data_IF_271880449587
#
_entry.id   IF_271880449587
#
_cell.length_a   1.000
_cell.length_b   1.000
_cell.length_c   1.000
_cell.angle_alpha   90.00
_cell.angle_beta   90.00
_cell.angle_gamma   90.00
#
_symmetry.space_group_name_H-M   'P 1'
#
loop_
_entity.id
_entity.type
_entity.pdbx_description
1 polymer ?
#
# COMPACT_ATOMS: atom_id res chain seq x y z
N UNK A 1 -45.39 -6.29 26.03
CA UNK A 1 -44.19 -6.48 25.22
C UNK A 1 -43.36 -5.63 26.34
N UNK A 2 -42.68 -5.81 26.96
CA UNK A 2 -41.84 -5.45 27.82
C UNK A 2 -40.80 -4.09 27.33
N UNK A 3 -40.74 -3.62 27.58
CA UNK A 3 -39.98 -2.22 26.96
C UNK A 3 -38.31 -2.57 27.22
N UNK A 4 -37.33 -3.26 26.71
CA UNK A 4 -36.23 -3.05 27.19
C UNK A 4 -35.55 -1.87 27.43
N UNK A 5 -34.94 -1.50 28.46
CA UNK A 5 -33.68 -0.66 28.76
C UNK A 5 -32.09 -0.60 28.79
N UNK A 6 -32.08 0.51 27.99
CA UNK A 6 -30.23 0.61 27.28
C UNK A 6 -29.68 0.91 28.80
N UNK A 7 -28.54 0.13 29.03
CA UNK A 7 -27.51 0.79 30.35
C UNK A 7 -26.59 0.89 29.28
N UNK A 8 -25.49 2.09 30.44
CA UNK A 8 -23.65 1.98 30.04
C UNK A 8 -23.37 0.92 30.03
N UNK A 9 -22.36 0.18 28.96
CA UNK A 9 -21.57 -0.94 29.32
C UNK A 9 -19.64 -0.44 28.94
N UNK A 10 -18.85 -1.32 28.37
CA UNK A 10 -17.85 -0.81 28.18
C UNK A 10 -17.79 -0.02 27.03
N UNK A 11 -16.73 0.86 26.82
CA UNK A 11 -16.96 1.49 26.10
C UNK A 11 -16.05 1.03 24.28
N UNK A 12 -16.95 1.09 23.17
CA UNK A 12 -15.82 0.74 22.32
C UNK A 12 -14.63 1.61 21.91
N UNK A 13 -13.53 1.17 21.67
CA UNK A 13 -12.36 2.04 21.41
C UNK A 13 -11.56 1.62 20.05
N UNK A 14 -11.19 3.05 19.49
CA UNK A 14 -10.77 2.68 17.81
C UNK A 14 -9.11 3.64 18.11
N UNK A 15 -8.40 3.04 17.91
CA UNK A 15 -6.82 3.94 17.60
C UNK A 15 -6.94 3.97 16.46
N UNK A 16 -6.60 4.81 15.69
CA UNK A 16 -6.24 5.90 14.48
C UNK A 16 -5.20 6.31 14.39
N UNK A 17 -4.43 6.07 13.17
CA UNK A 17 -3.05 7.01 12.97
C UNK A 17 -3.40 7.66 11.75
N UNK A 18 -3.68 9.24 11.54
CA UNK A 18 -3.89 9.68 10.30
C UNK A 18 -2.47 10.12 9.74
N UNK A 19 -2.55 10.69 8.46
CA UNK A 19 -1.29 10.87 7.98
C UNK A 19 -1.33 12.46 7.86
N UNK A 20 -1.40 12.99 9.08
CA UNK A 20 -0.52 14.81 9.59
C UNK A 20 1.07 14.16 9.97
N UNK A 21 2.01 15.41 9.26
CA UNK A 21 3.04 14.89 9.86
C UNK A 21 3.53 16.22 11.37
N UNK A 22 3.79 14.94 12.59
CA UNK A 22 4.37 13.62 13.02
C UNK A 22 2.83 13.44 12.64
N UNK A 23 3.51 11.62 12.53
CA UNK A 23 1.70 10.99 13.07
C UNK A 23 1.23 10.44 14.02
N UNK A 24 0.13 11.52 13.97
CA UNK A 24 -0.49 11.21 15.77
C UNK A 24 -1.31 9.68 15.74
N UNK A 25 -0.98 9.26 16.70
CA UNK A 25 -1.91 8.57 17.32
C UNK A 25 -3.15 9.00 17.81
N UNK A 26 -4.61 8.60 17.69
CA UNK A 26 -5.58 9.18 18.02
C UNK A 26 -6.39 8.06 18.71
N UNK A 27 -6.87 8.41 20.14
CA UNK A 27 -7.72 7.31 19.98
C UNK A 27 -9.28 7.65 20.56
N UNK A 28 -10.34 7.01 19.62
CA UNK A 28 -11.23 7.51 19.50
C UNK A 28 -12.40 6.87 20.60
N UNK A 29 -13.11 7.05 21.74
CA UNK A 29 -13.54 6.31 22.44
C UNK A 29 -15.07 6.99 22.21
N UNK A 30 -15.91 5.67 21.87
CA UNK A 30 -17.34 5.68 21.65
C UNK A 30 -18.00 5.51 22.94
N UNK A 31 -18.75 5.69 23.13
CA UNK A 31 -20.22 5.28 23.89
C UNK A 31 -20.61 4.26 23.82
N UNK A 32 -21.24 3.24 24.65
CA UNK A 32 -21.35 2.11 24.34
C UNK A 32 -22.54 1.37 24.86
N UNK A 33 -24.13 1.53 25.25
CA UNK A 33 -25.04 1.00 25.58
C UNK A 33 -25.70 -0.15 25.06
N UNK A 34 -25.78 -1.30 26.17
CA UNK A 34 -26.47 -2.42 25.70
C UNK A 34 -28.01 -2.77 26.72
N UNK A 35 -28.76 -3.17 25.70
CA UNK A 35 -30.34 -3.51 25.80
C UNK A 35 -30.27 -4.44 26.97
N UNK A 36 -30.84 -4.68 27.90
CA UNK A 36 -31.03 -5.89 28.91
C UNK A 36 -32.47 -6.76 28.32
N UNK A 37 -32.86 -6.10 27.26
CA UNK A 37 -34.00 -6.84 26.95
C UNK A 37 -33.59 -8.12 25.94
N UNK A 38 -32.79 -7.25 24.61
CA UNK A 38 -32.44 -8.32 23.57
C UNK A 38 -31.11 -8.34 23.56
N UNK A 39 -30.47 -7.89 24.02
CA UNK A 39 -28.86 -8.15 24.53
C UNK A 39 -27.53 -7.72 22.94
N UNK A 40 -28.44 -6.32 22.23
CA UNK A 40 -27.63 -5.67 21.42
C UNK A 40 -27.40 -4.35 22.01
N UNK A 41 -26.12 -3.82 21.15
CA UNK A 41 -25.14 -3.00 21.33
C UNK A 41 -25.42 -2.12 20.38
N UNK A 42 -25.52 -0.49 21.04
CA UNK A 42 -25.82 0.71 20.44
C UNK A 42 -24.37 1.51 20.71
N UNK A 43 -23.55 1.70 19.68
CA UNK A 43 -22.29 2.20 19.64
C UNK A 43 -22.59 3.49 18.87
N UNK A 44 -21.88 4.15 19.84
CA UNK A 44 -21.85 5.86 19.18
C UNK A 44 -20.96 6.02 17.63
N UNK A 45 -21.49 6.64 17.08
CA UNK A 45 -21.06 6.79 15.63
C UNK A 45 -19.56 7.73 15.78
N UNK A 46 -18.09 7.16 15.14
CA UNK A 46 -17.27 7.75 14.69
C UNK A 46 -17.74 9.21 13.90
N UNK A 47 -16.45 10.15 14.29
CA UNK A 47 -16.97 10.94 13.09
C UNK A 47 -16.64 11.12 11.81
N UNK A 48 -17.21 11.70 10.66
CA UNK A 48 -17.45 11.00 9.70
C UNK A 48 -15.93 11.28 8.58
N UNK A 49 -14.56 12.07 9.21
CA UNK A 49 -13.62 12.22 8.81
C UNK A 49 -12.52 10.86 9.12
N UNK A 50 -12.80 10.67 10.24
CA UNK A 50 -12.49 8.93 10.54
C UNK A 50 -12.50 7.66 9.64
N UNK A 51 -13.97 7.69 9.62
CA UNK A 51 -14.75 6.80 8.80
C UNK A 51 -14.25 6.77 7.18
N UNK A 52 -13.92 8.13 6.81
CA UNK A 52 -13.56 8.06 5.72
C UNK A 52 -12.37 7.71 5.65
N UNK A 53 -11.43 8.19 6.17
CA UNK A 53 -9.68 7.79 6.13
C UNK A 53 -9.86 6.08 6.21
N UNK A 54 -10.66 5.46 6.84
CA UNK A 54 -10.49 3.94 6.82
C UNK A 54 -11.56 3.15 7.16
N UNK A 55 -11.70 1.89 6.85
CA UNK A 55 -12.16 0.92 7.21
C UNK A 55 -12.49 1.01 9.26
N UNK A 56 -13.33 0.36 9.73
CA UNK A 56 -13.90 -0.03 11.16
C UNK A 56 -12.64 -0.68 11.59
N UNK A 57 -11.97 -0.38 13.04
CA UNK A 57 -10.92 -1.07 13.54
C UNK A 57 -9.29 -1.13 12.82
N UNK A 58 -9.22 -0.25 11.61
CA UNK A 58 -7.94 -0.22 10.89
C UNK A 58 -7.11 0.99 11.64
N UNK A 59 -6.31 0.30 11.98
CA UNK A 59 -5.21 1.06 12.92
C UNK A 59 -4.83 2.20 12.38
N UNK A 60 -4.03 2.45 10.95
CA UNK A 60 -3.03 3.02 10.01
C UNK A 60 -4.38 3.45 9.06
N UNK A 61 -4.59 4.88 8.76
CA UNK A 61 -5.37 5.39 7.56
C UNK A 61 -5.01 5.26 6.50
N UNK A 62 -6.20 5.45 5.29
CA UNK A 62 -5.92 5.66 3.73
C UNK A 62 -4.51 6.76 3.53
N UNK A 63 -5.09 7.97 4.17
CA UNK A 63 -3.96 9.03 4.41
C UNK A 63 -2.78 8.76 4.94
N UNK A 64 -2.78 8.14 6.43
CA UNK A 64 -1.12 7.58 7.05
C UNK A 64 -0.17 6.46 5.96
N UNK A 65 -0.93 6.07 5.17
CA UNK A 65 -0.01 4.33 4.42
C UNK A 65 0.03 5.29 3.44
N UNK A 66 -0.70 6.42 2.50
CA UNK A 66 -0.07 7.14 1.39
C UNK A 66 0.89 8.08 1.38
N UNK A 67 0.98 8.84 3.21
CA UNK A 67 2.16 9.94 3.19
C UNK A 67 3.36 8.08 3.22
N UNK A 68 3.11 7.78 3.84
CA UNK A 68 4.80 6.57 4.17
C UNK A 68 4.79 6.52 2.71
N UNK A 69 4.25 6.11 1.70
CA UNK A 69 4.21 5.64 0.66
C UNK A 69 4.80 6.42 -0.18
N UNK A 70 4.29 8.11 0.30
CA UNK A 70 5.23 9.18 -0.77
C UNK A 70 6.49 9.37 -0.17
N UNK A 71 6.35 9.29 1.23
CA UNK A 71 7.42 9.86 1.90
C UNK A 71 8.92 8.48 1.10
N UNK A 72 8.42 7.50 0.51
CA UNK A 72 9.26 6.67 0.27
C UNK A 72 9.77 6.98 -1.67
N UNK A 73 8.83 6.81 -2.39
CA UNK A 73 8.76 6.94 -3.42
C UNK A 73 9.12 8.20 -4.11
N UNK A 74 8.45 9.34 -3.24
CA UNK A 74 8.26 10.18 -4.24
C UNK A 74 9.73 11.46 -3.55
N UNK A 75 9.56 11.14 -1.92
CA UNK A 75 10.63 11.70 -1.48
C UNK A 75 12.05 11.31 -1.13
N UNK A 76 11.91 10.29 -1.92
CA UNK A 76 13.25 9.45 -1.71
C UNK A 76 14.08 8.99 -0.01
N UNK A 77 12.82 8.76 1.06
CA UNK A 77 13.21 8.46 1.89
C UNK A 77 12.80 7.20 2.56
N UNK A 78 14.35 6.84 3.11
CA UNK A 78 14.30 5.19 3.22
C UNK A 78 13.12 4.83 4.75
N UNK A 79 12.98 3.25 4.55
CA UNK A 79 11.71 3.49 5.71
C UNK A 79 12.58 3.65 6.96
N UNK A 80 14.14 3.22 7.11
CA UNK A 80 14.46 3.64 8.35
C UNK A 80 14.41 4.68 8.99
N UNK A 81 14.72 5.25 7.81
CA UNK A 81 14.80 7.25 8.45
C UNK A 81 13.31 7.85 8.58
N UNK A 82 12.48 7.18 8.20
CA UNK A 82 11.04 7.32 8.29
C UNK A 82 11.09 6.95 9.81
N UNK A 83 11.32 6.05 10.32
CA UNK A 83 11.52 5.09 11.30
C UNK A 83 12.30 6.17 12.44
N UNK A 84 13.24 7.13 12.18
CA UNK A 84 13.66 7.93 13.16
C UNK A 84 13.72 8.98 13.09
N UNK A 85 12.93 9.72 11.86
CA UNK A 85 12.52 10.89 12.01
C UNK A 85 11.08 10.79 13.14
N UNK A 86 10.05 9.37 13.07
CA UNK A 86 9.15 9.59 13.95
C UNK A 86 9.64 9.41 15.15
N UNK A 87 10.39 8.59 15.12
CA UNK A 87 11.00 8.46 16.80
C UNK A 87 11.80 9.95 17.55
N UNK A 88 12.39 10.62 16.60
CA UNK A 88 12.86 12.35 17.26
C UNK A 88 11.49 12.78 17.54
N UNK A 89 10.33 12.49 17.05
CA UNK A 89 9.09 13.48 17.48
C UNK A 89 8.46 12.31 18.28
N UNK A 90 8.94 11.61 18.99
CA UNK A 90 7.70 10.53 20.18
C UNK A 90 7.10 9.61 19.40
N UNK A 91 7.01 9.31 18.40
CA UNK A 91 6.67 8.46 17.93
C UNK A 91 6.81 6.81 17.30
N UNK A 92 6.21 5.72 17.81
CA UNK A 92 6.66 4.97 18.08
C UNK A 92 6.31 3.91 16.50
N UNK A 93 7.13 4.22 15.45
CA UNK A 93 6.59 3.48 14.16
C UNK A 93 7.87 2.92 13.49
N UNK A 94 8.16 1.50 12.96
CA UNK A 94 8.87 0.76 13.25
C UNK A 94 8.84 0.89 11.49
N UNK A 95 10.04 0.31 10.93
CA UNK A 95 10.25 0.78 9.22
C UNK A 95 9.33 -0.44 8.68
N UNK A 96 9.84 -1.94 9.82
CA UNK A 96 9.01 -2.97 9.33
C UNK A 96 7.04 -2.38 8.54
N UNK A 97 6.64 -1.65 9.86
CA UNK A 97 5.55 -1.40 9.95
C UNK A 97 5.12 -0.23 8.71
N UNK A 98 5.91 0.74 8.59
CA UNK A 98 6.06 1.16 7.51
C UNK A 98 6.05 0.67 5.72
N UNK A 99 6.74 -0.45 5.89
CA UNK A 99 6.99 -1.43 4.89
C UNK A 99 5.59 -2.24 4.06
N UNK A 100 5.24 -2.58 5.63
CA UNK A 100 3.73 -3.24 5.56
C UNK A 100 2.70 -2.27 4.87
N UNK A 101 2.92 -1.38 5.59
CA UNK A 101 1.60 -0.36 5.33
C UNK A 101 1.92 -0.04 3.76
N UNK A 102 3.00 0.29 3.41
CA UNK A 102 3.26 0.37 1.93
C UNK A 102 2.85 -0.21 1.00
N UNK A 103 3.13 -1.48 1.34
CA UNK A 103 2.43 -2.83 0.60
C UNK A 103 0.88 -2.68 0.31
N UNK A 104 0.31 -2.81 1.48
CA UNK A 104 -1.12 -1.92 1.10
C UNK A 104 -1.61 -1.58 0.29
N UNK A 105 -0.60 -0.33 0.13
CA UNK A 105 -0.85 0.86 -0.93
C UNK A 105 -0.48 0.15 -2.07
N UNK A 106 0.17 -0.45 -2.54
CA UNK A 106 1.01 -1.21 -4.02
C UNK A 106 -0.42 -2.15 -4.02
N UNK A 107 -0.52 -2.62 -3.37
CA UNK A 107 -1.90 -3.95 -3.65
C UNK A 107 -3.01 -3.36 -4.21
N UNK A 108 -3.54 -2.17 -3.38
CA UNK A 108 -4.15 -1.32 -3.72
C UNK A 108 -4.22 -0.65 -5.75
N UNK A 109 -2.95 -0.30 -5.70
CA UNK A 109 -2.67 0.54 -7.23
C UNK A 109 -2.49 -0.98 -8.13
N UNK A 110 -2.63 -2.29 -7.62
CA UNK A 110 -2.26 -3.61 -8.88
C UNK A 110 -3.31 -2.92 -10.04
N UNK A 111 -4.28 -3.17 -9.64
CA UNK A 111 -5.56 -3.28 -10.94
C UNK A 111 -5.25 -2.07 -11.68
N UNK A 112 -4.67 -0.61 -11.21
CA UNK A 112 -4.66 0.37 -11.61
C UNK A 112 -3.21 0.36 -13.14
N UNK A 113 -2.29 -0.54 -12.73
CA UNK A 113 -1.08 -0.61 -12.56
C UNK A 113 -1.32 -1.85 -13.98
N UNK A 114 -2.44 -2.72 -13.59
CA UNK A 114 -2.63 -4.08 -14.98
C UNK A 114 -3.42 -3.06 -16.14
N UNK A 115 -4.30 -2.32 -15.36
CA UNK A 115 -4.75 -1.52 -16.72
C UNK A 115 -4.10 -0.60 -17.32
N UNK A 116 -2.89 0.06 -16.84
CA UNK A 116 -1.94 0.69 -17.65
C UNK A 116 -0.96 -0.07 -18.51
N UNK A 117 -0.47 -1.36 -17.95
CA UNK A 117 0.04 -2.31 -18.69
C UNK A 117 -0.79 -2.63 -20.18
N UNK A 118 -2.00 -2.70 -19.59
CA UNK A 118 -2.52 -3.26 -21.29
C UNK A 118 -2.91 -2.13 -22.13
N UNK A 119 -3.36 -1.22 -21.28
CA UNK A 119 -2.83 0.02 -22.27
C UNK A 119 -1.37 0.31 -23.11
N UNK A 120 -0.58 -0.07 -22.18
CA UNK A 120 0.89 0.10 -23.04
C UNK A 120 1.19 -0.73 -23.77
N UNK A 121 0.55 -1.69 -24.14
CA UNK A 121 0.62 -2.94 -24.98
C UNK A 121 0.56 -2.41 -26.16
N UNK A 122 -0.66 -1.40 -26.80
CA UNK A 122 -0.72 -0.61 -28.27
C UNK A 122 -0.33 0.44 -28.16
N UNK A 123 0.90 0.75 -27.16
CA UNK A 123 1.93 2.11 -27.05
C UNK A 123 2.55 2.45 -28.67
N UNK A 124 2.75 3.75 -29.68
CA UNK A 124 3.88 3.67 -30.68
C UNK A 124 4.94 3.42 -30.11
N UNK A 125 5.19 4.27 -29.04
CA UNK A 125 6.36 4.13 -28.46
C UNK A 125 7.25 3.33 -27.38
N UNK A 126 7.72 3.34 -27.14
CA UNK A 126 8.30 3.04 -25.70
C UNK A 126 9.89 3.44 -25.37
N UNK A 127 9.75 4.41 -24.29
CA UNK A 127 11.22 4.54 -23.49
C UNK A 127 11.59 3.60 -22.27
N UNK A 128 12.98 3.09 -22.45
CA UNK A 128 13.33 1.86 -21.51
C UNK A 128 14.16 2.16 -20.77
N UNK A 129 14.68 2.37 -19.42
CA UNK A 129 15.49 2.81 -18.13
C UNK A 129 15.52 1.57 -17.47
N UNK A 130 16.98 0.82 -17.58
CA UNK A 130 17.77 -0.04 -16.99
C UNK A 130 17.94 0.77 -15.47
N UNK A 131 17.02 0.49 -14.33
CA UNK A 131 18.01 0.70 -13.19
C UNK A 131 18.61 -0.31 -12.74
N UNK A 132 19.60 -0.01 -11.93
CA UNK A 132 21.05 -0.97 -11.31
C UNK A 132 20.53 -1.52 -10.21
N UNK A 133 18.89 -1.61 -9.51
CA UNK A 133 18.80 -2.09 -8.66
C UNK A 133 17.96 -3.49 -8.82
N UNK A 134 18.88 -4.25 -8.21
CA UNK A 134 18.89 -5.88 -8.29
C UNK A 134 18.10 -6.41 -7.21
N UNK A 135 17.41 -6.88 -7.57
CA UNK A 135 16.24 -7.87 -7.40
C UNK A 135 17.28 -9.76 -6.68
N UNK A 136 16.99 -9.16 -5.04
CA UNK A 136 17.67 -10.13 -4.41
C UNK A 136 17.80 -11.23 -4.57
N UNK A 137 16.11 -11.89 -4.51
CA UNK A 137 15.37 -13.09 -4.59
C UNK A 137 15.58 -13.63 -6.22
N UNK A 138 16.33 -13.08 -7.06
CA UNK A 138 16.08 -13.10 -8.27
C UNK A 138 18.00 -13.45 -8.78
N UNK A 139 17.79 -15.02 -9.27
CA UNK A 139 18.92 -15.44 -10.28
C UNK A 139 19.34 -15.11 -11.55
N UNK A 140 20.05 -14.96 -12.83
CA UNK A 140 20.20 -15.81 -13.51
C UNK A 140 19.74 -16.88 -14.08
N UNK A 141 18.93 -17.06 -14.88
CA UNK A 141 18.76 -18.25 -15.56
C UNK A 141 18.93 -18.56 -16.87
N UNK A 142 19.30 -19.96 -16.75
CA UNK A 142 19.59 -20.53 -18.44
C UNK A 142 18.30 -20.77 -19.47
N UNK A 143 18.19 -19.92 -20.21
CA UNK A 143 16.84 -20.39 -20.66
C UNK A 143 17.45 -20.78 -22.43
N UNK A 144 16.76 -22.06 -23.17
CA UNK A 144 17.03 -22.63 -24.67
C UNK A 144 16.83 -21.75 -25.52
N UNK A 145 17.40 -21.41 -26.48
CA UNK A 145 17.42 -20.36 -27.75
C UNK A 145 16.42 -21.12 -28.32
N UNK A 146 15.68 -20.52 -29.06
CA UNK A 146 14.72 -21.06 -30.43
C UNK A 146 15.64 -21.08 -31.71
N UNK A 147 14.58 -22.37 -31.95
CA UNK A 147 15.33 -23.59 -32.94
C UNK A 147 17.25 -23.79 -32.33
N UNK A 148 17.72 -24.08 -31.31
CA UNK A 148 18.85 -24.45 -31.33
C UNK A 148 19.03 -24.92 -30.65
N UNK A 149 19.96 -26.14 -29.73
CA UNK A 149 20.38 -26.60 -28.94
C UNK A 149 21.63 -26.18 -27.74
N UNK A 150 21.37 -24.68 -28.07
CA UNK A 150 22.17 -24.15 -27.01
C UNK A 150 21.11 -22.98 -25.74
N UNK A 151 22.27 -23.36 -24.78
CA UNK A 151 21.63 -22.68 -23.85
C UNK A 151 21.91 -20.86 -23.54
N UNK A 152 21.03 -20.14 -23.40
CA UNK A 152 21.50 -18.46 -23.05
C UNK A 152 21.30 -18.28 -21.78
N UNK A 153 22.02 -17.46 -21.28
CA UNK A 153 21.74 -16.96 -19.86
C UNK A 153 21.34 -15.98 -19.78
N UNK A 154 19.99 -15.48 -19.00
CA UNK A 154 18.91 -14.84 -19.15
C UNK A 154 19.72 -13.91 -17.53
N UNK A 155 20.18 -12.45 -17.97
CA UNK A 155 20.63 -11.43 -16.93
C UNK A 155 19.21 -11.06 -16.15
N UNK A 156 18.29 -11.01 -16.17
CA UNK A 156 16.94 -10.11 -15.81
C UNK A 156 16.71 -10.28 -13.72
N UNK A 157 17.80 -9.75 -13.52
CA UNK A 157 18.29 -9.78 -12.39
C UNK A 157 17.95 -8.31 -11.29
N UNK A 158 17.64 -7.32 -12.72
CA UNK A 158 17.65 -5.59 -12.45
C UNK A 158 15.89 -5.83 -12.68
N UNK A 159 15.76 -4.72 -11.94
CA UNK A 159 14.46 -3.59 -12.58
C UNK A 159 14.44 -2.35 -13.52
N UNK A 160 13.71 -2.69 -14.64
CA UNK A 160 13.61 -1.25 -15.18
C UNK A 160 12.13 -0.96 -15.33
N UNK A 161 12.72 0.70 -15.60
CA UNK A 161 11.23 1.43 -16.02
C UNK A 161 11.51 1.63 -17.24
N UNK A 162 9.48 1.48 -17.86
CA UNK A 162 9.21 1.91 -18.93
C UNK A 162 7.99 2.69 -19.27
N UNK A 163 8.39 3.39 -19.92
CA UNK A 163 7.61 4.51 -20.27
C UNK A 163 7.06 4.05 -21.66
N UNK A 164 5.31 4.37 -21.81
CA UNK A 164 4.72 4.17 -22.91
C UNK A 164 4.17 5.30 -23.80
N UNK A 165 3.92 6.01 -24.71
CA UNK A 165 3.28 6.87 -25.65
C UNK A 165 2.35 6.21 -26.79
N UNK A 166 1.01 6.59 -25.93
CA UNK A 166 -0.16 6.46 -26.74
C UNK A 166 -0.27 7.47 -28.10
N UNK A 167 -0.85 7.00 -29.21
CA UNK A 167 -1.15 7.83 -30.38
C UNK A 167 -2.20 8.86 -30.13
N UNK A 168 -3.24 8.58 -29.19
CA UNK A 168 -4.27 10.00 -28.59
C UNK A 168 -3.79 10.53 -27.62
N UNK A 169 -2.64 10.20 -26.92
CA UNK A 169 -2.25 10.84 -26.16
C UNK A 169 -0.74 11.16 -26.06
N UNK A 170 -0.15 12.70 -26.86
CA UNK A 170 0.75 12.53 -27.46
C UNK A 170 1.63 13.07 -26.02
N UNK A 171 1.12 13.60 -24.93
CA UNK A 171 1.70 14.17 -23.53
C UNK A 171 1.91 12.94 -22.42
N UNK A 172 1.33 12.32 -22.05
CA UNK A 172 1.70 12.07 -20.98
C UNK A 172 2.21 10.20 -20.77
N UNK A 173 3.05 10.06 -20.13
CA UNK A 173 4.08 9.02 -19.91
C UNK A 173 3.20 7.95 -18.84
N UNK A 174 3.02 6.56 -19.18
CA UNK A 174 2.45 5.49 -18.16
C UNK A 174 3.85 5.23 -17.64
N UNK A 175 4.93 5.34 -16.35
CA UNK A 175 5.88 4.72 -15.80
C UNK A 175 5.68 3.53 -15.44
N UNK A 176 5.50 2.77 -15.99
CA UNK A 176 5.34 1.11 -15.46
C UNK A 176 6.82 0.56 -15.35
N UNK A 177 7.29 0.04 -13.69
CA UNK A 177 7.97 -0.84 -13.02
C UNK A 177 7.48 -2.05 -13.47
N UNK A 178 7.96 -2.76 -14.67
CA UNK A 178 7.92 -4.31 -15.52
C UNK A 178 8.63 -5.02 -14.38
N UNK A 179 8.60 -5.51 -13.40
CA UNK A 179 8.09 -6.81 -12.74
C UNK A 179 7.36 -8.00 -12.90
N UNK A 180 8.14 -8.53 -13.96
CA UNK A 180 8.42 -9.55 -14.21
C UNK A 180 8.38 -11.24 -13.33
N UNK A 181 7.24 -10.64 -11.94
CA UNK A 181 7.92 -11.99 -10.83
C UNK A 181 6.74 -13.28 -11.23
N UNK A 182 7.06 -14.04 -12.25
CA UNK A 182 6.44 -15.40 -12.14
C UNK A 182 6.41 -15.51 -10.99
N UNK A 183 5.20 -15.68 -10.41
CA UNK A 183 4.09 -16.68 -9.09
C UNK A 183 4.51 -16.36 -7.84
N UNK A 184 4.12 -15.45 -7.70
CA UNK A 184 3.63 -15.84 -6.13
C UNK A 184 4.35 -16.86 -4.86
N UNK A 185 5.58 -16.75 -4.43
CA UNK A 185 6.44 -17.60 -3.43
C UNK A 185 6.83 -16.58 -2.32
N UNK A 186 5.96 -16.67 -1.47
CA UNK A 186 6.52 -16.12 -0.35
C UNK A 186 6.84 -17.04 0.33
N UNK A 187 7.86 -17.78 1.05
CA UNK A 187 8.28 -18.14 2.70
C UNK A 187 7.76 -17.19 3.73
#
# INVERSE_FOLDING_TARGET
MSAGKLYKYEPATLLRITGQSPFVPEQHIMERLRCNACGQYFTAKLPDEVVEDGKPGQKYGYSARSLMALHKFFAGAPYYRQESIQALMGVKLTASSVFDQTELVASSLQPIYTLLLQKAANAVHYYLDDTSNRILDQTPIEKPVRNSDKTRERSGVYSSGLVATLSEWPQHSAVSNQYRSCRRVYR
#
